data_IF_203926370928
#
_entry.id   IF_203926370928
#
_cell.length_a   1.000
_cell.length_b   1.000
_cell.length_c   1.000
_cell.angle_alpha   90.00
_cell.angle_beta   90.00
_cell.angle_gamma   90.00
#
_symmetry.space_group_name_H-M   'P 1'
#
loop_
_entity.id
_entity.type
_entity.pdbx_description
1 polymer ?
#
# COMPACT_ATOMS: atom_id res chain seq x y z
N UNK A 1 -9.56 -6.29 14.92
CA UNK A 1 -8.43 -6.56 14.17
C UNK A 1 -8.46 -8.13 15.46
N UNK A 2 -8.22 -9.20 15.12
CA UNK A 2 -8.08 -10.42 15.16
C UNK A 2 -6.13 -10.45 15.85
N UNK A 3 -6.38 -9.98 17.52
CA UNK A 3 -4.62 -10.01 17.39
C UNK A 3 -4.43 -11.64 17.73
N UNK A 4 -4.81 -12.62 17.56
CA UNK A 4 -4.66 -14.31 17.69
C UNK A 4 -4.02 -14.96 16.11
N UNK A 5 -4.67 -14.35 15.41
CA UNK A 5 -3.92 -14.70 13.99
C UNK A 5 -2.54 -13.87 13.32
N UNK A 6 -2.57 -12.72 14.13
CA UNK A 6 -1.48 -11.96 14.14
C UNK A 6 -0.12 -12.80 14.58
N UNK A 7 -0.06 -12.72 15.63
CA UNK A 7 0.59 -13.74 16.91
C UNK A 7 0.59 -14.59 16.22
N UNK A 8 0.17 -15.96 15.92
CA UNK A 8 -0.01 -17.21 14.99
C UNK A 8 1.05 -16.81 13.82
N UNK A 9 0.58 -15.84 13.42
CA UNK A 9 1.27 -15.33 11.76
C UNK A 9 3.01 -15.35 12.04
N UNK A 10 3.18 -14.49 13.24
CA UNK A 10 4.51 -13.78 13.58
C UNK A 10 5.21 -14.82 14.41
N UNK A 11 4.57 -15.77 14.68
CA UNK A 11 5.04 -16.83 15.42
C UNK A 11 5.63 -17.76 14.52
N UNK A 12 5.19 -17.79 12.91
CA UNK A 12 5.60 -18.70 12.10
C UNK A 12 6.47 -18.16 11.34
N UNK A 13 6.71 -17.11 11.08
CA UNK A 13 7.55 -16.39 10.52
C UNK A 13 9.37 -16.00 11.27
N UNK A 14 8.99 -16.09 12.74
CA UNK A 14 9.92 -16.33 13.61
C UNK A 14 11.38 -16.84 13.02
N UNK A 15 12.52 -16.50 12.67
CA UNK A 15 12.59 -14.99 13.50
C UNK A 15 12.88 -13.84 12.37
N UNK A 16 12.37 -13.85 11.04
CA UNK A 16 12.11 -13.04 10.16
C UNK A 16 10.49 -12.25 10.66
N UNK A 17 11.19 -10.87 10.26
CA UNK A 17 9.70 -10.42 10.42
C UNK A 17 8.77 -10.72 9.50
N UNK A 18 7.40 -11.02 10.40
CA UNK A 18 6.14 -11.27 9.96
C UNK A 18 5.26 -10.32 9.61
N UNK A 19 4.72 -10.03 8.04
CA UNK A 19 4.19 -8.74 7.82
C UNK A 19 2.30 -9.62 6.79
N UNK A 20 2.07 -8.28 7.05
CA UNK A 20 0.44 -8.53 6.38
C UNK A 20 0.24 -7.31 5.63
N UNK A 21 -1.42 -7.03 5.65
CA UNK A 21 -2.14 -5.82 5.61
C UNK A 21 -3.60 -5.66 6.65
N UNK A 22 -3.63 -4.72 7.13
CA UNK A 22 -5.09 -4.07 8.01
C UNK A 22 -5.95 -3.96 6.71
N UNK A 23 -7.17 -4.44 6.71
CA UNK A 23 -7.89 -4.05 5.58
C UNK A 23 -9.44 -3.93 5.90
N UNK A 24 -10.46 -3.34 5.04
CA UNK A 24 -11.73 -3.57 5.61
C UNK A 24 -12.49 -4.47 4.77
N UNK A 25 -13.48 -5.38 5.51
CA UNK A 25 -14.01 -6.37 4.74
C UNK A 25 -15.39 -6.01 5.28
N UNK A 26 -16.48 -5.92 4.67
CA UNK A 26 -18.07 -5.79 4.94
C UNK A 26 -17.67 -5.31 6.84
N UNK A 27 -17.40 -3.86 6.61
CA UNK A 27 -17.05 -3.05 7.46
C UNK A 27 -16.30 -3.53 8.84
N UNK A 28 -15.60 -4.77 8.89
CA UNK A 28 -14.79 -5.16 9.86
C UNK A 28 -13.28 -4.96 9.51
N UNK A 29 -12.37 -5.04 10.54
CA UNK A 29 -11.04 -5.02 10.26
C UNK A 29 -10.46 -6.39 10.74
N UNK A 30 -9.71 -6.51 9.54
CA UNK A 30 -9.39 -8.11 9.18
C UNK A 30 -7.54 -7.96 8.62
N UNK A 31 -6.94 -8.58 8.95
CA UNK A 31 -6.00 -8.99 9.37
C UNK A 31 -5.66 -10.22 7.86
N UNK A 32 -4.70 -9.78 6.80
CA UNK A 32 -4.58 -10.41 6.00
C UNK A 32 -2.86 -10.66 5.75
N UNK A 33 -2.69 -11.83 6.22
CA UNK A 33 -1.05 -12.70 6.64
C UNK A 33 -0.45 -12.08 5.05
N UNK A 34 0.81 -11.89 5.02
CA UNK A 34 1.35 -11.68 3.62
C UNK A 34 2.98 -12.30 3.55
N UNK A 35 3.65 -12.98 2.96
CA UNK A 35 4.46 -13.42 2.90
C UNK A 35 5.97 -12.22 2.39
N UNK A 36 6.43 -12.45 3.68
CA UNK A 36 7.91 -11.51 3.66
C UNK A 36 8.91 -11.95 2.52
N UNK A 37 9.17 -11.41 1.53
CA UNK A 37 10.24 -12.04 0.45
C UNK A 37 11.91 -11.24 0.60
N UNK A 38 11.47 -10.24 1.68
CA UNK A 38 13.09 -9.76 1.79
C UNK A 38 13.93 -11.10 2.16
N UNK A 39 15.27 -10.14 1.84
CA UNK A 39 16.29 -11.39 1.45
C UNK A 39 16.80 -11.07 2.97
N UNK A 40 17.17 -10.25 3.82
CA UNK A 40 17.50 -10.00 5.29
C UNK A 40 15.74 -10.09 6.23
N UNK A 41 16.77 -10.73 7.38
CA UNK A 41 16.07 -10.83 8.54
C UNK A 41 15.46 -9.56 9.47
N UNK A 42 16.00 -8.74 8.84
CA UNK A 42 16.08 -7.48 9.70
C UNK A 42 14.98 -6.61 9.09
N UNK A 43 14.33 -7.09 7.81
CA UNK A 43 13.68 -6.34 7.15
C UNK A 43 12.55 -7.14 6.66
N UNK A 44 11.32 -6.15 6.01
CA UNK A 44 10.39 -7.25 5.34
C UNK A 44 9.74 -6.10 3.82
N UNK A 45 9.72 -7.42 3.17
CA UNK A 45 8.98 -6.87 1.99
C UNK A 45 8.03 -7.54 1.41
N UNK A 46 6.77 -7.09 1.35
CA UNK A 46 5.70 -7.75 1.12
C UNK A 46 5.67 -8.16 -0.76
N UNK A 47 5.16 -9.56 -0.27
CA UNK A 47 5.20 -10.26 -1.77
C UNK A 47 4.15 -9.64 -2.51
N UNK A 48 4.88 -8.83 -3.93
CA UNK A 48 4.08 -7.96 -4.43
C UNK A 48 2.80 -8.38 -5.15
N UNK A 49 2.73 -9.22 -5.69
CA UNK A 49 1.34 -10.49 -5.93
C UNK A 49 0.18 -10.66 -5.19
N UNK A 50 0.61 -10.92 -4.06
CA UNK A 50 -0.19 -10.49 -2.21
C UNK A 50 -0.98 -9.29 -2.39
N UNK A 51 -0.05 -8.10 -2.05
CA UNK A 51 -0.36 -7.07 -2.08
C UNK A 51 -1.25 -6.30 -3.02
N UNK A 52 -0.85 -6.64 -4.52
CA UNK A 52 -1.73 -6.06 -5.61
C UNK A 52 -3.16 -6.62 -5.48
N UNK A 53 -3.00 -7.70 -5.40
CA UNK A 53 -4.25 -8.74 -5.04
C UNK A 53 -5.16 -8.06 -4.19
N UNK A 54 -4.51 -8.04 -2.84
CA UNK A 54 -5.40 -7.16 -1.77
C UNK A 54 -5.80 -5.88 -1.93
N UNK A 55 -4.85 -4.97 -3.07
CA UNK A 55 -5.01 -3.51 -3.44
C UNK A 55 -6.34 -3.98 -3.82
N UNK A 56 -7.02 -4.70 -4.72
CA UNK A 56 -7.77 -5.19 -5.87
C UNK A 56 -9.51 -5.27 -5.40
N UNK A 57 -9.08 -6.15 -4.05
CA UNK A 57 -10.28 -6.36 -3.37
C UNK A 57 -10.60 -6.72 -2.33
N UNK A 58 -9.71 -5.56 -1.27
CA UNK A 58 -9.73 -4.70 0.01
C UNK A 58 -9.68 -3.75 -0.02
N UNK A 59 -10.33 -2.82 1.25
CA UNK A 59 -9.74 -1.52 1.44
C UNK A 59 -8.82 -1.64 2.37
N UNK A 60 -7.26 -1.62 1.76
CA UNK A 60 -6.31 -1.49 3.17
C UNK A 60 -5.87 -0.48 4.02
N UNK A 61 -6.35 -0.60 5.22
CA UNK A 61 -6.55 0.35 6.38
C UNK A 61 -5.07 0.64 6.99
N UNK A 62 -3.91 -0.05 6.39
CA UNK A 62 -2.89 -0.19 7.09
C UNK A 62 -1.88 -1.18 6.80
N UNK A 63 -0.58 -1.26 7.26
CA UNK A 63 0.71 -2.19 7.02
C UNK A 63 0.77 -2.28 8.37
N UNK A 64 0.99 -3.95 9.05
CA UNK A 64 1.34 -4.62 10.14
C UNK A 64 2.59 -5.99 9.97
N UNK A 65 3.64 -5.29 10.93
CA UNK A 65 4.62 -6.21 10.80
C UNK A 65 5.14 -6.40 12.10
N UNK A 66 6.07 -7.58 12.47
CA UNK A 66 6.62 -7.76 13.36
C UNK A 66 7.96 -7.41 13.76
N UNK A 67 8.82 -7.00 15.08
CA UNK A 67 10.13 -6.32 15.00
C UNK A 67 10.36 -7.97 16.04
N UNK A 68 11.42 -9.07 15.63
CA UNK A 68 11.68 -10.21 16.15
C UNK A 68 12.57 -9.80 17.42
N UNK A 69 12.52 -9.98 18.37
CA UNK A 69 13.33 -9.51 19.66
C UNK A 69 14.11 -7.97 19.96
N UNK A 70 12.64 -7.38 19.46
CA UNK A 70 13.29 -5.69 19.08
C UNK A 70 12.12 -5.05 19.97
N UNK A 71 12.51 -3.92 20.30
CA UNK A 71 11.30 -2.73 20.47
C UNK A 71 9.89 -2.66 19.35
N UNK A 72 8.81 -2.28 19.60
CA UNK A 72 7.81 -1.94 18.41
C UNK A 72 8.05 -0.62 18.02
N UNK A 73 9.39 0.41 18.63
CA UNK A 73 9.56 1.59 17.50
C UNK A 73 9.81 1.73 16.13
N UNK A 74 9.37 2.47 15.51
CA UNK A 74 9.63 2.64 14.06
C UNK A 74 10.92 2.61 13.89
N UNK A 75 11.69 2.17 13.10
CA UNK A 75 12.90 2.06 12.05
C UNK A 75 12.24 3.74 10.87
N UNK A 76 13.60 4.19 10.39
CA UNK A 76 13.63 5.08 9.86
C UNK A 76 13.09 4.55 8.32
N UNK A 77 13.32 3.69 7.72
CA UNK A 77 12.59 2.85 6.94
C UNK A 77 11.00 2.83 7.10
N UNK A 78 10.41 2.18 8.12
CA UNK A 78 9.05 2.40 8.54
C UNK A 78 8.65 3.44 8.14
N UNK A 79 9.14 4.98 8.85
CA UNK A 79 8.25 6.15 8.61
C UNK A 79 7.95 6.39 7.67
N UNK A 80 9.71 6.40 6.87
CA UNK A 80 9.41 6.46 5.09
C UNK A 80 8.62 5.88 4.78
N UNK A 81 8.04 4.69 4.80
CA UNK A 81 7.33 3.88 3.64
C UNK A 81 6.00 3.86 4.03
N UNK A 82 5.57 4.48 5.52
CA UNK A 82 4.36 4.96 6.37
C UNK A 82 3.66 6.41 5.15
N UNK A 83 4.60 7.20 5.63
CA UNK A 83 4.33 8.55 4.75
C UNK A 83 4.30 8.22 3.41
N UNK A 84 5.08 7.60 2.94
CA UNK A 84 5.24 7.21 1.09
C UNK A 84 4.02 6.53 0.54
N UNK A 85 3.35 5.31 1.48
CA UNK A 85 2.26 4.75 1.15
C UNK A 85 0.57 5.68 1.74
N UNK A 86 1.02 6.75 3.00
CA UNK A 86 -0.01 7.59 3.24
C UNK A 86 -0.88 6.61 3.95
N UNK A 87 -0.59 5.24 4.40
CA UNK A 87 -1.51 4.25 4.91
C UNK A 87 -0.85 4.33 6.34
N UNK A 88 -1.27 4.01 8.03
CA UNK A 88 -0.96 3.53 9.18
C UNK A 88 0.07 2.09 9.06
N UNK A 89 1.26 2.57 9.80
CA UNK A 89 2.20 1.18 10.50
C UNK A 89 1.75 0.60 11.39
N UNK A 90 1.22 -0.68 11.57
CA UNK A 90 0.86 -1.19 13.19
C UNK A 90 2.05 -2.33 13.13
N UNK A 91 3.19 -1.83 14.20
CA UNK A 91 4.28 -2.47 14.64
C UNK A 91 4.33 -3.03 15.97
N UNK A 92 4.64 -4.71 15.89
CA UNK A 92 4.56 -5.19 17.29
C UNK A 92 5.57 -6.25 17.31
N UNK A 93 6.30 -5.51 18.79
CA UNK A 93 7.03 -6.42 19.15
C UNK A 93 6.71 -8.07 19.11
N UNK A 94 8.02 -9.17 18.93
CA UNK A 94 7.54 -10.12 19.35
C UNK A 94 8.95 -10.60 19.93
N UNK A 95 8.42 -11.50 21.09
CA UNK A 95 7.35 -12.45 21.52
C UNK A 95 6.30 -11.33 22.20
N UNK A 96 6.53 -10.31 22.59
CA UNK A 96 6.40 -9.41 23.84
C UNK A 96 5.13 -8.88 23.59
N UNK A 97 4.15 -8.89 21.65
CA UNK A 97 3.13 -8.37 21.55
C UNK A 97 2.77 -6.57 21.31
N UNK A 98 3.74 -6.27 22.16
CA UNK A 98 3.11 -4.61 21.95
C UNK A 98 3.63 -4.23 21.22
N UNK A 99 2.16 -3.11 20.81
CA UNK A 99 1.91 -2.13 19.79
C UNK A 99 2.57 -1.10 19.83
N UNK A 100 3.18 -0.67 18.53
CA UNK A 100 3.36 1.22 17.93
C UNK A 100 2.44 0.88 17.04
N UNK A 101 2.37 2.14 16.82
CA UNK A 101 1.13 2.43 15.51
C UNK A 101 1.65 3.86 15.03
N UNK A 102 2.43 4.15 14.22
CA UNK A 102 3.49 5.14 13.22
C UNK A 102 2.27 5.65 12.52
N UNK A 103 1.76 7.09 12.36
CA UNK A 103 0.67 7.30 11.47
C UNK A 103 1.57 8.20 10.26
N UNK A 104 0.98 8.37 9.61
CA UNK A 104 1.58 9.34 8.48
C UNK A 104 1.89 10.40 8.48
N UNK A 105 2.51 10.92 7.83
CA UNK A 105 2.34 12.56 8.32
C UNK A 105 1.59 13.24 7.13
N UNK A 106 0.56 14.15 7.84
CA UNK A 106 -0.11 14.15 6.24
C UNK A 106 0.85 15.78 5.37
N UNK A 107 1.30 15.13 5.42
CA UNK A 107 2.36 16.17 4.21
C UNK A 107 1.83 15.23 3.01
N UNK A 108 1.31 15.74 2.07
CA UNK A 108 1.26 15.81 0.48
C UNK A 108 2.63 15.06 0.18
N UNK A 109 3.07 13.96 0.28
CA UNK A 109 4.36 13.41 -0.44
C UNK A 109 4.90 14.33 -1.73
N UNK A 110 5.80 15.04 -1.58
CA UNK A 110 6.41 16.22 -2.44
C UNK A 110 6.02 15.04 -3.68
N UNK A 111 5.59 15.96 -4.73
CA UNK A 111 5.06 14.88 -6.33
C UNK A 111 6.21 14.98 -7.10
N UNK A 112 7.53 15.55 -6.61
CA UNK A 112 8.93 15.97 -7.21
C UNK A 112 9.73 14.88 -6.25
N UNK A 113 10.29 14.20 -6.81
CA UNK A 113 11.69 13.59 -6.45
C UNK A 113 11.38 12.51 -5.48
N UNK A 114 10.52 11.28 -5.71
CA UNK A 114 10.30 10.51 -5.84
C UNK A 114 10.85 9.80 -6.25
N UNK A 115 11.32 8.72 -5.60
CA UNK A 115 11.80 7.21 -6.08
C UNK A 115 10.93 6.03 -6.78
N UNK A 116 11.27 5.60 -8.41
CA UNK A 116 9.92 5.35 -8.64
C UNK A 116 9.97 4.07 -8.63
N UNK A 117 8.30 3.44 -8.51
CA UNK A 117 8.26 2.04 -7.86
C UNK A 117 6.70 1.66 -8.53
N UNK A 118 6.83 0.73 -9.30
CA UNK A 118 5.76 0.41 -10.09
C UNK A 118 4.56 0.05 -9.38
N UNK A 119 3.17 0.75 -9.65
CA UNK A 119 1.97 0.22 -8.79
C UNK A 119 1.90 0.69 -7.27
N UNK A 120 3.17 1.68 -6.94
CA UNK A 120 2.97 2.11 -5.56
C UNK A 120 3.34 3.99 -5.85
N UNK A 121 4.73 4.40 -6.85
CA UNK A 121 4.91 5.33 -6.60
C UNK A 121 5.35 6.10 -8.18
N UNK A 122 4.04 5.46 -8.72
CA UNK A 122 4.87 5.59 -10.41
C UNK A 122 3.79 6.85 -11.01
N UNK A 123 3.65 7.11 -12.30
CA UNK A 123 3.62 8.04 -12.89
C UNK A 123 1.63 8.50 -12.49
N UNK A 124 0.79 7.12 -12.85
CA UNK A 124 -0.65 7.32 -12.17
C UNK A 124 -0.77 7.52 -10.95
N UNK A 125 -0.16 7.24 -10.20
CA UNK A 125 -0.16 7.35 -8.45
C UNK A 125 0.37 9.18 -7.79
N UNK A 126 1.61 9.89 -9.26
CA UNK A 126 1.89 10.35 -8.61
C UNK A 126 0.39 11.52 -9.16
N UNK A 127 0.21 11.34 -10.17
CA UNK A 127 -1.53 11.91 -10.95
C UNK A 127 -2.11 12.19 -9.81
N UNK A 128 -2.23 10.68 -9.21
CA UNK A 128 -3.62 10.29 -8.15
C UNK A 128 -3.46 11.83 -7.32
N UNK A 129 -2.48 11.69 -6.72
CA UNK A 129 -2.24 12.48 -5.41
C UNK A 129 -2.16 14.29 -5.74
N UNK A 130 -1.75 14.54 -7.04
CA UNK A 130 -2.21 16.13 -7.31
C UNK A 130 -3.37 15.97 -7.86
N UNK A 131 -4.42 15.34 -8.23
CA UNK A 131 -5.56 15.40 -8.47
C UNK A 131 -6.24 15.69 -6.61
N UNK A 132 -5.67 14.62 -6.46
CA UNK A 132 -6.37 14.70 -4.55
C UNK A 132 -5.55 16.25 -3.91
N UNK A 133 -4.85 16.75 -4.26
CA UNK A 133 -4.13 17.82 -3.79
C UNK A 133 -4.72 19.10 -4.38
N UNK A 134 -6.02 18.78 -5.29
CA UNK A 134 -7.23 20.09 -6.05
C UNK A 134 -8.02 19.77 -5.65
N UNK A 135 -8.83 18.70 -4.52
CA UNK A 135 -10.26 18.39 -4.18
C UNK A 135 -10.68 17.64 -5.09
N UNK A 136 -9.60 16.87 -5.85
CA UNK A 136 -10.65 15.72 -7.37
C UNK A 136 -9.90 14.45 -6.64
N UNK A 137 -10.96 13.61 -6.42
CA UNK A 137 -11.35 11.97 -6.05
C UNK A 137 -11.27 11.42 -7.92
N UNK A 138 -10.03 10.87 -7.89
CA UNK A 138 -10.12 9.30 -8.78
C UNK A 138 -10.08 8.26 -8.16
N UNK A 139 -11.03 6.98 -8.67
CA UNK A 139 -11.04 5.77 -8.23
C UNK A 139 -9.53 5.28 -8.49
N UNK A 140 -9.08 4.29 -7.17
CA UNK A 140 -8.07 3.56 -7.43
C UNK A 140 -7.36 3.03 -8.63
N UNK A 141 -6.35 2.73 -8.92
CA UNK A 141 -5.88 2.33 -10.40
C UNK A 141 -6.22 0.52 -10.40
N UNK A 142 -6.91 0.14 -11.27
CA UNK A 142 -7.94 -1.25 -11.61
C UNK A 142 -6.54 -1.68 -12.06
N UNK A 143 -6.05 -2.57 -11.28
CA UNK A 143 -4.24 -3.35 -11.41
C UNK A 143 -4.53 -3.95 -12.41
N UNK A 144 -3.80 -4.17 -13.34
CA UNK A 144 -3.76 -4.97 -14.95
C UNK A 144 -2.62 -6.49 -14.09
N UNK A 145 -2.36 -7.61 -14.50
CA UNK A 145 -1.24 -8.13 -14.54
C UNK A 145 -0.05 -7.82 -15.24
N UNK A 146 1.31 -8.10 -14.88
CA UNK A 146 2.24 -7.24 -15.03
C UNK A 146 2.60 -6.89 -16.98
N UNK A 147 2.06 -7.74 -17.67
CA UNK A 147 2.45 -7.60 -19.06
C UNK A 147 1.07 -7.71 -19.54
N UNK A 148 -0.24 -6.91 -19.18
CA UNK A 148 -1.28 -6.23 -19.49
C UNK A 148 -1.33 -5.82 -21.08
N UNK A 149 -0.34 -4.97 -20.97
CA UNK A 149 -0.25 -4.30 -22.27
C UNK A 149 0.11 -5.70 -23.83
N UNK A 150 0.80 -6.93 -23.64
CA UNK A 150 1.04 -7.77 -24.30
C UNK A 150 -0.54 -8.67 -24.63
N UNK A 151 -1.20 -8.86 -23.48
CA UNK A 151 -2.52 -9.40 -23.31
C UNK A 151 -3.54 -8.70 -23.61
N UNK A 152 -3.46 -7.78 -24.58
CA UNK A 152 -4.52 -6.48 -24.63
C UNK A 152 -5.52 -6.50 -24.01
N UNK A 153 -5.22 -6.34 -22.49
CA UNK A 153 -6.27 -5.48 -21.43
C UNK A 153 -6.03 -4.15 -21.92
N UNK A 154 -6.95 -3.72 -20.85
CA UNK A 154 -7.81 -2.40 -21.34
C UNK A 154 -6.46 -1.47 -21.13
N UNK A 155 -6.46 -0.51 -21.62
CA UNK A 155 -5.25 0.64 -21.93
C UNK A 155 -6.11 1.76 -21.30
N UNK A 156 -5.40 2.44 -20.21
CA UNK A 156 -5.53 3.61 -18.86
C UNK A 156 -5.85 4.44 -19.51
N UNK A 157 -5.20 4.55 -20.58
CA UNK A 157 -5.70 5.52 -21.85
C UNK A 157 -6.80 5.77 -22.85
N UNK A 158 -7.23 4.70 -22.86
CA UNK A 158 -8.58 4.41 -23.71
C UNK A 158 -9.62 5.67 -23.63
N UNK A 159 -10.31 6.06 -24.75
CA UNK A 159 -11.30 7.41 -24.37
C UNK A 159 -12.47 6.46 -23.14
N UNK A 160 -12.91 5.12 -23.22
CA UNK A 160 -14.03 4.59 -22.54
C UNK A 160 -13.34 4.77 -21.16
N UNK A 161 -11.58 4.00 -20.39
CA UNK A 161 -11.67 4.78 -19.22
C UNK A 161 -11.87 6.18 -19.20
N UNK A 162 -10.73 7.09 -19.58
CA UNK A 162 -10.73 8.84 -19.80
C UNK A 162 -12.24 8.95 -19.54
N UNK A 163 -13.01 8.29 -20.27
CA UNK A 163 -14.48 8.75 -19.85
C UNK A 163 -15.27 8.78 -18.20
N UNK A 164 -14.90 7.38 -18.02
CA UNK A 164 -15.15 7.02 -16.46
C UNK A 164 -14.55 7.84 -15.77
N UNK A 165 -13.11 8.54 -15.79
CA UNK A 165 -12.57 9.35 -14.53
C UNK A 165 -12.97 10.53 -14.66
N UNK A 166 -12.74 11.18 -15.98
CA UNK A 166 -13.37 12.65 -16.86
C UNK A 166 -14.67 12.61 -17.13
N UNK A 167 -15.70 13.68 -16.52
CA UNK A 167 -16.78 14.10 -17.04
C UNK A 167 -16.86 14.85 -18.16
N UNK A 168 -15.72 15.51 -18.60
CA UNK A 168 -15.32 15.81 -19.72
C UNK A 168 -14.42 16.05 -20.13
N UNK A 169 -14.04 16.12 -21.54
CA UNK A 169 -12.74 16.01 -22.00
C UNK A 169 -12.33 17.74 -22.05
N UNK A 170 -11.34 18.03 -21.52
CA UNK A 170 -10.96 19.37 -21.67
C UNK A 170 -10.59 19.62 -22.88
N UNK A 171 -11.62 20.76 -23.89
CA UNK A 171 -10.72 21.06 -25.11
C UNK A 171 -9.19 22.01 -24.89
N UNK A 172 -8.43 21.46 -24.92
CA UNK A 172 -6.94 22.45 -24.12
C UNK A 172 -6.81 23.36 -25.77
N UNK A 173 -7.87 23.42 -27.09
CA UNK A 173 -7.54 24.09 -28.11
C UNK A 173 -8.72 25.67 -27.67
N UNK A 174 -9.22 25.79 -26.69
CA UNK A 174 -9.49 27.15 -26.11
C UNK A 174 -8.56 27.92 -25.29
N UNK A 175 -7.78 28.76 -26.01
CA UNK A 175 -7.33 30.25 -25.44
C UNK A 175 -8.72 31.13 -24.18
#
# INVERSE_FOLDING_TARGET
MDLTVIEEHFKNEYPREGCGVLSVVKGKKVFFPCTNVAEDDEDFIIDSKEYIKLLRTTDIIGIVHSHPDRSPEPTESDTKYCNTLGIPYYIFSYPDMKLEVVQPEKNLTELYGREYEFGVLDCFEAMRDYLKSQNIEIPPRALFEDDWWEKGQLDYFSDDVIKDWCHQPVDINTD
#
